data_IF_254307410552
#
_entry.id   IF_254307410552
#
_cell.length_a   1.000
_cell.length_b   1.000
_cell.length_c   1.000
_cell.angle_alpha   90.00
_cell.angle_beta   90.00
_cell.angle_gamma   90.00
#
_symmetry.space_group_name_H-M   'P 1'
#
loop_
_entity.id
_entity.type
_entity.pdbx_description
1 polymer ?
#
# COMPACT_ATOMS: atom_id res chain seq x y z
N UNK A 1 -11.63 -13.16 -10.11
CA UNK A 1 -11.09 -12.69 -9.58
C UNK A 1 -9.91 -11.72 -9.92
N UNK A 2 -10.43 -10.56 -9.05
CA UNK A 2 -9.53 -9.06 -9.53
C UNK A 2 -8.75 -9.39 -8.28
N UNK A 3 -7.30 -8.65 -8.83
CA UNK A 3 -6.47 -8.36 -7.94
C UNK A 3 -6.19 -6.71 -7.84
N UNK A 4 -6.02 -6.00 -6.21
CA UNK A 4 -5.56 -5.16 -6.07
C UNK A 4 -4.29 -4.65 -5.93
N UNK A 5 -3.50 -3.76 -6.34
CA UNK A 5 -2.07 -3.26 -5.64
C UNK A 5 -2.09 -2.20 -4.37
N UNK A 6 -1.37 -2.59 -3.57
CA UNK A 6 -1.01 -1.95 -2.11
C UNK A 6 0.48 -1.44 -2.17
N UNK A 7 0.69 -0.15 -2.65
CA UNK A 7 1.83 0.51 -2.97
C UNK A 7 2.70 0.95 -1.60
N UNK A 8 3.14 0.54 -0.95
CA UNK A 8 4.16 0.91 0.84
C UNK A 8 5.40 1.27 0.49
N UNK A 9 5.70 2.60 0.98
CA UNK A 9 6.49 3.29 0.95
C UNK A 9 7.08 4.12 2.45
N UNK A 10 8.01 4.10 2.74
CA UNK A 10 8.65 5.47 3.70
C UNK A 10 8.02 6.91 3.43
N UNK A 11 7.79 7.12 2.15
CA UNK A 11 7.36 8.46 1.73
C UNK A 11 6.10 8.52 1.53
N UNK A 12 5.19 8.91 1.73
CA UNK A 12 3.55 9.37 1.31
C UNK A 12 3.73 9.73 -0.10
N UNK A 13 4.58 10.77 -0.32
CA UNK A 13 4.39 11.04 -1.88
C UNK A 13 5.48 10.22 -2.48
N UNK A 14 6.20 9.23 -2.25
CA UNK A 14 6.20 8.50 -3.79
C UNK A 14 5.18 7.53 -3.52
N UNK A 15 4.65 6.79 -2.72
CA UNK A 15 3.22 6.00 -2.89
C UNK A 15 2.31 6.52 -3.43
N UNK A 16 2.07 7.95 -3.32
CA UNK A 16 0.77 8.50 -3.71
C UNK A 16 1.38 8.69 -5.64
N UNK A 17 2.43 9.43 -5.89
CA UNK A 17 2.91 9.25 -7.02
C UNK A 17 2.91 8.26 -8.06
N UNK A 18 3.50 7.18 -7.64
CA UNK A 18 3.60 5.82 -8.11
C UNK A 18 1.93 5.12 -8.51
N UNK A 19 0.32 5.35 -7.23
CA UNK A 19 -0.29 5.23 -7.63
C UNK A 19 -1.17 5.86 -8.93
N UNK A 20 -0.54 7.27 -8.62
CA UNK A 20 -1.21 8.17 -9.80
C UNK A 20 -0.67 7.78 -10.99
N UNK A 21 0.81 7.81 -11.20
CA UNK A 21 0.96 7.46 -12.39
C UNK A 21 0.71 6.05 -12.95
N UNK A 22 0.59 4.81 -11.95
CA UNK A 22 0.20 3.52 -12.54
C UNK A 22 -1.36 3.21 -13.00
N UNK A 23 -1.68 4.46 -12.15
CA UNK A 23 -3.37 4.55 -12.88
C UNK A 23 -3.70 4.63 -14.26
N UNK A 24 -2.96 5.54 -14.43
CA UNK A 24 -3.31 6.20 -15.86
C UNK A 24 -2.79 4.93 -16.99
N UNK A 25 -2.38 3.88 -16.68
CA UNK A 25 -2.02 2.51 -17.55
C UNK A 25 -2.95 2.19 -17.06
N UNK A 26 -3.43 1.63 -15.89
CA UNK A 26 -4.59 0.33 -15.55
C UNK A 26 -5.72 1.32 -14.59
N UNK A 27 -6.42 1.99 -15.53
CA UNK A 27 -7.43 2.41 -15.34
C UNK A 27 -8.91 1.37 -14.30
N UNK A 28 -8.91 -0.13 -14.83
CA UNK A 28 -9.40 -0.98 -13.86
C UNK A 28 -9.03 -1.38 -12.72
N UNK A 29 -7.56 -1.19 -12.38
CA UNK A 29 -7.22 -2.38 -11.23
C UNK A 29 -7.31 -0.89 -9.81
N UNK A 30 -7.76 -1.62 -8.98
CA UNK A 30 -8.10 -1.17 -7.77
C UNK A 30 -6.36 -0.73 -6.94
N UNK A 31 -5.71 0.35 -7.11
CA UNK A 31 -4.40 0.71 -6.52
C UNK A 31 -4.53 1.71 -5.50
N UNK A 32 -3.88 1.18 -4.39
CA UNK A 32 -3.84 1.86 -2.99
C UNK A 32 -2.41 2.01 -2.75
N UNK A 33 -2.18 3.91 -1.92
CA UNK A 33 -1.18 4.06 -1.55
C UNK A 33 -0.66 4.00 0.19
N UNK A 34 -0.04 3.59 0.49
CA UNK A 34 0.39 3.44 1.87
C UNK A 34 1.81 4.02 2.09
N UNK A 35 2.08 5.29 2.38
CA UNK A 35 2.96 6.02 3.09
C UNK A 35 3.32 6.68 4.09
N UNK A 36 4.90 7.03 4.52
CA UNK A 36 5.09 7.88 5.94
C UNK A 36 4.45 6.99 7.13
N UNK A 37 5.04 7.93 8.05
CA UNK A 37 4.82 7.69 9.22
C UNK A 37 3.82 8.18 10.10
N UNK A 38 2.52 8.52 9.47
CA UNK A 38 1.50 9.00 9.77
C UNK A 38 1.36 10.33 10.32
N UNK A 39 2.72 11.30 10.84
CA UNK A 39 2.99 12.15 11.22
C UNK A 39 3.42 13.21 10.32
N UNK A 40 3.54 12.75 9.10
CA UNK A 40 3.76 13.60 7.81
C UNK A 40 5.33 13.68 7.40
N UNK A 41 6.03 13.00 8.68
CA UNK A 41 7.71 11.96 8.25
C UNK A 41 7.63 10.87 7.35
N UNK A 42 9.15 10.64 7.10
CA UNK A 42 9.62 9.71 6.71
C UNK A 42 9.13 8.58 7.58
N UNK A 43 8.95 7.38 7.05
CA UNK A 43 8.34 5.72 7.53
C UNK A 43 7.48 5.23 7.48
N UNK A 44 7.03 3.84 7.86
CA UNK A 44 6.00 3.31 7.71
C UNK A 44 5.06 3.04 9.10
N UNK A 45 3.60 3.93 8.86
CA UNK A 45 2.54 3.77 9.97
C UNK A 45 1.90 2.19 9.39
N UNK A 46 1.80 1.38 10.19
CA UNK A 46 1.60 0.50 10.86
C UNK A 46 -0.24 0.35 10.10
N UNK A 47 -0.79 0.97 10.94
CA UNK A 47 -2.33 1.29 10.55
C UNK A 47 -2.90 1.74 9.05
N UNK A 48 -2.20 2.81 8.57
CA UNK A 48 -2.04 2.83 7.08
C UNK A 48 -1.60 1.64 6.08
N UNK A 49 -0.77 0.65 6.13
CA UNK A 49 -0.74 -0.40 5.72
C UNK A 49 -2.05 -0.97 5.83
N UNK A 50 -2.39 -1.18 7.23
CA UNK A 50 -3.38 -2.20 7.83
C UNK A 50 -5.10 -1.68 7.23
N UNK A 51 -5.03 -0.49 6.65
CA UNK A 51 -6.50 0.21 6.10
C UNK A 51 -6.11 -0.17 4.84
N UNK A 52 -5.19 0.00 4.55
CA UNK A 52 -4.87 -0.24 2.81
C UNK A 52 -5.02 -1.88 2.73
N UNK A 53 -4.40 -2.52 3.17
CA UNK A 53 -4.62 -3.96 2.75
C UNK A 53 -6.08 -4.36 3.48
N UNK A 54 -7.15 -3.89 3.93
CA UNK A 54 -8.60 -4.33 4.10
C UNK A 54 -9.09 -3.94 3.18
N UNK A 55 -9.00 -2.22 2.87
CA UNK A 55 -9.61 -1.61 1.54
C UNK A 55 -9.02 -2.71 -0.06
N UNK A 56 -8.00 -3.13 0.31
CA UNK A 56 -7.90 -3.86 -1.20
C UNK A 56 -8.48 -4.97 -1.54
N UNK A 57 -8.55 -5.63 -0.19
CA UNK A 57 -9.18 -7.15 -0.14
C UNK A 57 -10.92 -6.75 0.15
N UNK A 58 -11.06 -6.04 0.55
CA UNK A 58 -13.08 -5.63 0.40
C UNK A 58 -13.63 -6.22 -0.89
N UNK A 59 -14.40 -6.85 -0.41
CA UNK A 59 -15.36 -7.46 -1.66
C UNK A 59 -14.83 -8.78 -2.33
N UNK A 60 -13.88 -9.67 -1.95
CA UNK A 60 -13.52 -10.84 -1.76
C UNK A 60 -12.01 -10.66 -2.80
N UNK A 61 -11.55 -9.67 -3.33
CA UNK A 61 -10.03 -9.09 -3.86
C UNK A 61 -9.20 -9.90 -3.07
N UNK A 62 -8.21 -10.41 -3.86
CA UNK A 62 -6.46 -10.57 -3.51
C UNK A 62 -6.04 -9.46 -3.30
N UNK A 63 -4.66 -8.99 -2.73
CA UNK A 63 -4.27 -8.19 -2.71
C UNK A 63 -2.48 -8.53 -3.45
N UNK A 64 -1.87 -8.12 -3.83
CA UNK A 64 -0.62 -7.37 -3.83
C UNK A 64 0.29 -6.33 -3.35
N UNK A 65 0.94 -6.71 -2.57
CA UNK A 65 1.50 -5.32 -1.28
C UNK A 65 3.36 -5.22 -2.20
N UNK A 66 3.47 -4.29 -2.48
CA UNK A 66 4.65 -3.67 -3.35
C UNK A 66 5.25 -2.62 -2.14
N UNK A 67 6.54 -2.77 -1.28
CA UNK A 67 7.22 -2.14 -0.48
C UNK A 67 8.48 -1.69 -1.42
N UNK A 68 8.76 -0.39 -0.50
CA UNK A 68 10.37 -0.10 -1.00
C UNK A 68 11.04 -0.41 -0.28
N UNK A 69 11.70 0.11 1.05
CA UNK A 69 13.15 -0.40 1.46
C UNK A 69 12.25 -1.51 2.84
N UNK A 70 13.79 -1.83 3.18
CA UNK A 70 13.33 -3.29 4.43
C UNK A 70 12.29 -2.70 5.93
N UNK A 71 12.39 -1.31 6.36
CA UNK A 71 11.19 -1.58 7.15
C UNK A 71 9.89 -1.39 7.09
N UNK A 72 9.64 -1.36 5.47
CA UNK A 72 8.22 -1.09 4.99
C UNK A 72 8.11 -2.94 4.89
N UNK A 73 8.64 -3.32 4.62
CA UNK A 73 9.01 -5.06 4.46
C UNK A 73 8.03 -5.49 5.68
N UNK A 74 8.90 -5.54 6.77
CA UNK A 74 8.79 -5.68 8.34
C UNK A 74 7.51 -5.39 8.85
N UNK A 75 7.02 -4.24 8.38
CA UNK A 75 5.94 -3.58 8.86
C UNK A 75 4.40 -4.42 8.23
N UNK A 76 4.76 -4.58 6.80
CA UNK A 76 3.85 -5.45 5.90
C UNK A 76 3.48 -6.47 6.34
N UNK A 77 4.91 -7.44 6.60
CA UNK A 77 4.53 -9.01 6.82
C UNK A 77 3.77 -8.68 8.72
N UNK A 78 3.93 -7.83 9.80
CA UNK A 78 3.82 -8.19 10.98
C UNK A 78 1.78 -7.61 10.48
N UNK A 79 1.25 -7.16 9.58
CA UNK A 79 -0.10 -6.93 9.49
C UNK A 79 -0.49 -7.88 8.73
N UNK A 80 -0.07 -8.71 7.52
CA UNK A 80 -0.04 -9.85 7.26
C UNK A 80 -0.58 -11.15 7.83
N UNK A 81 0.37 -11.32 9.11
CA UNK A 81 0.27 -12.39 10.17
C UNK A 81 -1.11 -12.06 11.05
N UNK A 82 -1.30 -11.05 11.14
CA UNK A 82 -2.73 -10.58 12.30
C UNK A 82 -4.10 -11.31 11.27
#
# INVERSE_FOLDING_TARGET
MAVALVLVSHSRGLAEGAVELAAQMAPRVTLLAAGGDGAGGLGTSYEAVESAVLAATAGGRSAVVLTDLGSAVLTTESVLDL
#
